data_IF_145150150866
#
_entry.id   IF_145150150866
#
_cell.length_a   1.000
_cell.length_b   1.000
_cell.length_c   1.000
_cell.angle_alpha   90.00
_cell.angle_beta   90.00
_cell.angle_gamma   90.00
#
_symmetry.space_group_name_H-M   'P 1'
#
loop_
_entity.id
_entity.type
_entity.pdbx_description
1 polymer ?
#
# COMPACT_ATOMS: atom_id res chain seq x y z
N UNK A 1 -23.90 21.90 -5.10
CA UNK A 1 -25.31 21.69 -5.50
C UNK A 1 -26.06 21.37 -3.73
N UNK A 2 -27.39 21.91 -3.83
CA UNK A 2 -28.01 21.55 -2.49
C UNK A 2 -28.30 21.27 -1.36
N UNK A 3 -28.02 22.16 -0.39
CA UNK A 3 -29.22 22.06 0.68
C UNK A 3 -30.10 23.28 0.08
N UNK A 4 -31.42 22.78 0.97
CA UNK A 4 -32.21 23.34 2.00
C UNK A 4 -33.04 22.14 2.78
N UNK A 5 -33.62 22.80 4.13
CA UNK A 5 -34.40 23.69 4.24
C UNK A 5 -33.80 24.26 6.39
N UNK A 6 -33.82 25.38 6.35
CA UNK A 6 -34.16 26.30 7.12
C UNK A 6 -35.86 26.54 6.93
N UNK A 7 -37.04 26.68 8.04
CA UNK A 7 -37.83 27.92 8.84
C UNK A 7 -37.29 28.76 9.65
N UNK A 8 -36.67 29.58 9.35
CA UNK A 8 -37.72 30.91 9.25
C UNK A 8 -38.92 31.44 10.36
N UNK A 9 -39.27 31.86 11.32
CA UNK A 9 -39.51 33.71 11.39
C UNK A 9 -39.79 33.78 12.09
N UNK A 10 -38.99 35.78 13.09
CA UNK A 10 -39.65 36.17 13.86
C UNK A 10 -41.01 35.76 15.28
N UNK A 11 -40.77 36.49 15.98
CA UNK A 11 -40.32 37.98 16.88
C UNK A 11 -41.88 38.62 17.11
N UNK A 12 -41.69 39.34 17.94
CA UNK A 12 -42.17 40.49 18.60
C UNK A 12 -43.59 40.50 18.72
N UNK A 13 -44.37 41.34 19.81
CA UNK A 13 -45.65 42.55 19.55
C UNK A 13 -46.29 41.67 21.18
N UNK A 14 -46.15 42.68 22.57
CA UNK A 14 -46.87 43.68 22.88
C UNK A 14 -48.23 44.21 23.05
N UNK A 15 -48.69 44.20 23.96
CA UNK A 15 -49.77 45.37 24.38
C UNK A 15 -51.40 45.25 23.77
N UNK A 16 -51.79 45.04 25.25
CA UNK A 16 -53.54 45.17 25.48
C UNK A 16 -54.01 45.11 26.41
N UNK A 17 -54.13 46.03 27.63
CA UNK A 17 -55.12 46.79 28.09
C UNK A 17 -56.34 46.72 27.05
N UNK A 18 -57.73 46.05 27.42
CA UNK A 18 -58.88 46.83 27.99
C UNK A 18 -59.43 46.41 29.41
N UNK A 19 -59.63 47.33 30.55
CA UNK A 19 -60.72 48.18 30.19
C UNK A 19 -62.35 47.56 30.80
N UNK A 20 -62.29 47.29 31.84
CA UNK A 20 -63.54 46.73 32.46
C UNK A 20 -63.88 47.33 33.70
N UNK A 21 -64.93 48.52 33.74
CA UNK A 21 -64.79 49.29 34.95
C UNK A 21 -66.30 48.80 35.83
N UNK A 22 -66.36 49.36 36.82
CA UNK A 22 -67.07 49.15 38.10
C UNK A 22 -67.84 48.03 38.45
N UNK A 23 -68.19 47.53 39.87
CA UNK A 23 -68.46 48.52 41.00
C UNK A 23 -68.37 47.83 42.15
N UNK A 24 -67.93 48.80 43.01
CA UNK A 24 -68.65 48.68 44.44
C UNK A 24 -67.95 47.78 45.58
N UNK A 25 -67.19 48.48 46.74
CA UNK A 25 -66.85 48.50 47.95
C UNK A 25 -67.63 47.65 48.85
N UNK A 26 -67.07 46.70 49.97
CA UNK A 26 -66.88 47.58 51.12
C UNK A 26 -65.64 47.59 51.06
N UNK A 27 -65.14 48.58 52.06
CA UNK A 27 -63.96 48.92 53.34
C UNK A 27 -64.45 47.92 54.43
N UNK A 28 -63.89 46.64 54.53
CA UNK A 28 -63.95 45.92 55.70
C UNK A 28 -62.67 46.74 56.50
N UNK A 29 -62.62 46.65 57.59
CA UNK A 29 -61.21 46.81 58.76
C UNK A 29 -60.37 45.68 58.08
N UNK A 30 -59.24 46.95 57.98
CA UNK A 30 -57.68 46.66 58.09
C UNK A 30 -57.70 45.60 59.24
N UNK A 31 -57.62 44.04 59.16
CA UNK A 31 -57.58 42.89 59.99
C UNK A 31 -56.03 43.55 59.68
N UNK A 32 -55.33 43.52 61.24
CA UNK A 32 -53.85 43.68 61.47
C UNK A 32 -53.34 42.19 60.44
N UNK A 33 -52.87 42.71 59.29
CA UNK A 33 -52.05 41.31 58.90
C UNK A 33 -50.91 40.70 59.87
N UNK A 34 -51.25 39.43 59.84
CA UNK A 34 -50.35 38.56 60.72
C UNK A 34 -49.28 38.56 60.34
N UNK A 35 -48.11 38.53 60.89
CA UNK A 35 -46.51 39.10 60.38
C UNK A 35 -46.33 37.65 60.42
N UNK A 36 -46.91 36.57 60.02
CA UNK A 36 -46.65 34.85 59.45
C UNK A 36 -47.93 34.79 58.46
N UNK A 37 -48.16 34.93 57.47
CA UNK A 37 -49.22 34.12 56.73
C UNK A 37 -48.42 32.29 56.63
N UNK A 38 -49.30 31.42 57.18
CA UNK A 38 -49.20 30.12 56.99
C UNK A 38 -48.66 29.75 55.18
N UNK A 39 -49.35 30.37 54.35
CA UNK A 39 -49.35 30.23 52.91
C UNK A 39 -47.61 30.76 52.56
N UNK A 40 -47.18 32.36 52.78
CA UNK A 40 -46.20 32.79 52.78
C UNK A 40 -44.74 32.16 53.39
N UNK A 41 -44.71 31.42 54.77
CA UNK A 41 -44.01 30.41 54.90
C UNK A 41 -44.13 29.07 54.34
N UNK A 42 -45.07 28.46 54.14
CA UNK A 42 -44.91 27.24 53.11
C UNK A 42 -44.13 27.51 51.55
N UNK A 43 -44.94 28.53 51.56
CA UNK A 43 -44.27 29.00 49.78
C UNK A 43 -42.55 29.54 49.74
N UNK A 44 -42.06 29.72 50.98
CA UNK A 44 -40.51 30.02 51.20
C UNK A 44 -40.02 28.66 51.65
N UNK A 45 -40.60 27.63 52.24
CA UNK A 45 -39.76 26.66 52.61
C UNK A 45 -39.77 25.13 51.46
N UNK A 46 -40.76 25.27 50.68
CA UNK A 46 -41.12 24.44 49.47
C UNK A 46 -39.49 25.44 48.24
N UNK A 47 -39.42 27.04 48.60
CA UNK A 47 -38.37 27.06 47.53
C UNK A 47 -36.92 26.75 48.33
N UNK A 48 -37.27 26.39 49.78
CA UNK A 48 -35.94 26.12 50.12
C UNK A 48 -35.18 25.14 49.97
N UNK A 49 -36.30 24.32 50.44
CA UNK A 49 -35.94 22.70 49.81
C UNK A 49 -35.75 22.27 48.33
N UNK A 50 -36.34 22.75 47.71
CA UNK A 50 -36.26 22.45 46.01
C UNK A 50 -36.88 21.46 45.67
N UNK A 51 -36.98 21.26 44.54
CA UNK A 51 -38.56 20.29 43.92
C UNK A 51 -38.94 18.53 44.08
N UNK A 52 -37.08 18.47 44.73
CA UNK A 52 -37.35 17.07 45.41
C UNK A 52 -37.96 16.62 46.80
N UNK A 53 -38.16 17.38 47.16
CA UNK A 53 -38.69 17.40 48.89
C UNK A 53 -40.65 17.68 48.57
N UNK A 54 -41.15 17.03 49.54
CA UNK A 54 -42.72 17.19 49.66
C UNK A 54 -43.00 17.95 51.01
N UNK A 55 -43.34 19.23 50.93
CA UNK A 55 -43.79 19.57 52.57
C UNK A 55 -45.04 18.91 52.91
N UNK A 56 -45.49 17.47 53.72
CA UNK A 56 -46.44 17.06 54.28
C UNK A 56 -47.00 18.23 55.54
N UNK A 57 -46.46 18.31 56.68
CA UNK A 57 -47.03 19.20 57.51
C UNK A 57 -45.76 19.85 57.84
N UNK A 58 -46.51 21.53 58.54
CA UNK A 58 -45.84 22.62 58.86
C UNK A 58 -46.36 22.95 60.06
N UNK A 59 -45.26 22.63 61.77
CA UNK A 59 -45.84 23.34 62.95
C UNK A 59 -45.33 24.81 62.80
N UNK A 60 -45.73 25.86 63.44
CA UNK A 60 -45.63 26.82 63.68
C UNK A 60 -45.64 27.68 64.96
N UNK A 61 -44.27 27.79 65.76
CA UNK A 61 -44.54 28.02 67.83
C UNK A 61 -43.71 29.57 67.26
N UNK A 62 -44.84 30.41 67.66
CA UNK A 62 -44.36 31.80 67.56
C UNK A 62 -43.29 32.36 69.07
N UNK A 63 -42.03 33.25 68.34
CA UNK A 63 -41.23 32.83 69.54
C UNK A 63 -41.35 34.84 69.92
N UNK A 64 -41.76 34.88 71.62
CA UNK A 64 -41.35 36.52 71.52
C UNK A 64 -39.76 36.68 71.71
N UNK A 65 -39.69 37.94 71.11
CA UNK A 65 -38.60 38.85 71.10
C UNK A 65 -37.87 39.66 72.02
N UNK A 66 -37.24 39.47 73.04
CA UNK A 66 -37.55 40.47 73.81
C UNK A 66 -36.31 41.23 73.29
N UNK A 67 -36.65 43.12 73.52
CA UNK A 67 -36.41 44.10 73.32
C UNK A 67 -36.43 45.08 72.35
N UNK A 68 -37.21 46.33 72.66
CA UNK A 68 -36.81 47.35 71.47
C UNK A 68 -37.57 47.54 70.61
N UNK A 69 -39.05 48.27 70.64
CA UNK A 69 -40.11 48.66 69.29
C UNK A 69 -40.50 47.83 68.52
N UNK A 70 -41.53 47.06 69.72
CA UNK A 70 -42.91 45.93 69.47
C UNK A 70 -43.70 45.99 68.70
N UNK A 71 -43.51 46.50 67.91
CA UNK A 71 -44.55 46.72 66.41
C UNK A 71 -44.10 46.43 64.78
N UNK A 72 -42.02 46.07 64.65
CA UNK A 72 -41.86 45.80 63.66
C UNK A 72 -41.19 44.62 62.92
N UNK A 73 -41.30 43.89 64.11
CA UNK A 73 -40.21 42.67 63.74
C UNK A 73 -40.90 41.61 64.90
N UNK A 74 -40.74 40.41 63.99
CA UNK A 74 -41.41 39.03 64.67
C UNK A 74 -40.43 37.91 64.78
N UNK A 75 -40.61 36.86 65.08
CA UNK A 75 -40.12 35.78 65.04
C UNK A 75 -40.41 34.61 65.82
N UNK A 76 -40.38 33.23 64.69
CA UNK A 76 -41.32 32.18 65.00
C UNK A 76 -40.64 30.70 64.66
N UNK A 77 -40.44 29.93 65.38
CA UNK A 77 -39.82 28.82 65.12
C UNK A 77 -40.80 27.36 64.32
N UNK A 78 -40.22 26.89 63.17
CA UNK A 78 -41.08 26.21 62.62
C UNK A 78 -40.23 25.21 62.12
N UNK A 79 -41.41 23.81 62.48
CA UNK A 79 -40.22 22.68 62.29
C UNK A 79 -41.60 22.03 61.12
N UNK A 80 -40.74 21.84 60.14
CA UNK A 80 -41.56 21.35 58.41
C UNK A 80 -41.12 19.66 58.46
N UNK A 81 -42.12 19.24 58.43
CA UNK A 81 -41.88 17.49 58.04
C UNK A 81 -42.03 17.10 56.35
N UNK A 82 -40.63 16.99 55.70
CA UNK A 82 -40.39 17.09 54.69
C UNK A 82 -39.94 15.38 54.10
N UNK A 83 -41.18 14.81 53.08
CA UNK A 83 -41.14 13.44 52.55
C UNK A 83 -40.37 13.39 50.93
N UNK A 84 -39.19 12.81 50.91
CA UNK A 84 -38.63 12.92 49.76
C UNK A 84 -39.76 12.19 48.06
N UNK A 85 -39.66 12.70 47.41
CA UNK A 85 -40.79 12.64 46.34
C UNK A 85 -40.25 11.94 45.17
N UNK A 86 -39.20 11.66 44.76
CA UNK A 86 -38.91 10.46 43.43
C UNK A 86 -37.50 9.57 44.27
N UNK A 87 -36.71 8.50 43.93
CA UNK A 87 -36.09 8.66 44.33
C UNK A 87 -34.36 9.12 43.87
N UNK A 88 -33.63 8.95 44.32
CA UNK A 88 -31.91 9.64 44.03
C UNK A 88 -31.21 8.67 43.65
N UNK A 89 -30.20 8.85 42.94
CA UNK A 89 -28.59 8.30 43.08
C UNK A 89 -27.55 9.19 43.07
N UNK A 90 -26.51 8.53 42.90
CA UNK A 90 -25.02 9.04 43.32
C UNK A 90 -24.18 8.01 41.99
N UNK A 91 -23.66 8.77 41.27
CA UNK A 91 -22.68 8.21 39.97
C UNK A 91 -21.73 7.38 40.51
N UNK A 92 -21.43 6.07 40.49
CA UNK A 92 -20.85 5.22 41.03
C UNK A 92 -19.44 5.39 40.10
N UNK A 93 -19.93 4.93 38.90
CA UNK A 93 -18.78 4.97 37.43
C UNK A 93 -19.25 5.39 36.64
N UNK A 94 -18.60 5.45 35.25
CA UNK A 94 -18.73 5.98 33.93
C UNK A 94 -18.08 5.40 33.09
N UNK A 95 -18.65 4.27 32.36
CA UNK A 95 -18.26 3.56 31.19
C UNK A 95 -18.62 3.91 30.10
N UNK A 96 -17.82 5.00 29.44
CA UNK A 96 -18.33 6.02 27.79
C UNK A 96 -19.59 6.41 28.10
N UNK A 97 -20.41 6.17 27.32
CA UNK A 97 -21.73 6.60 27.20
C UNK A 97 -22.97 5.94 28.28
N UNK A 98 -22.51 5.17 29.24
CA UNK A 98 -23.19 4.38 30.04
C UNK A 98 -23.28 4.96 31.63
N UNK A 99 -23.61 5.43 32.75
CA UNK A 99 -23.63 5.81 33.83
C UNK A 99 -24.23 4.97 34.45
N UNK A 100 -23.20 4.40 36.05
CA UNK A 100 -23.63 3.41 36.94
C UNK A 100 -24.36 3.97 38.28
N UNK A 101 -25.94 3.24 38.59
CA UNK A 101 -25.90 4.68 39.61
C UNK A 101 -25.70 3.59 40.94
N UNK A 102 -25.84 4.44 42.01
CA UNK A 102 -25.64 3.52 43.14
C UNK A 102 -26.65 4.04 44.36
N UNK A 103 -28.33 3.64 44.49
CA UNK A 103 -28.98 4.54 45.30
C UNK A 103 -28.36 4.96 46.66
N UNK A 104 -28.98 6.69 46.70
CA UNK A 104 -28.56 7.49 47.81
C UNK A 104 -29.86 7.48 48.74
N UNK A 105 -31.12 7.92 48.26
CA UNK A 105 -32.42 7.62 49.50
C UNK A 105 -33.26 7.28 48.60
N UNK A 106 -34.42 6.35 48.97
CA UNK A 106 -35.56 6.04 48.62
C UNK A 106 -37.18 6.98 48.69
N UNK A 107 -37.81 7.12 48.15
CA UNK A 107 -39.13 7.65 48.14
C UNK A 107 -39.76 7.30 49.52
N UNK A 108 -40.32 8.44 49.89
CA UNK A 108 -41.09 8.57 51.57
C UNK A 108 -39.98 8.70 52.08
N UNK A 109 -38.33 8.94 52.22
CA UNK A 109 -37.66 9.22 53.21
C UNK A 109 -38.09 10.75 53.98
N UNK A 110 -38.47 10.45 55.15
CA UNK A 110 -38.72 11.40 56.20
C UNK A 110 -37.54 12.30 56.64
N UNK A 111 -38.04 13.28 56.42
CA UNK A 111 -36.54 14.16 57.08
C UNK A 111 -37.37 15.46 58.29
N UNK A 112 -36.84 15.85 58.79
CA UNK A 112 -37.22 16.97 59.53
C UNK A 112 -36.83 18.82 59.51
N UNK A 113 -36.86 19.43 59.06
CA UNK A 113 -36.50 20.79 58.61
C UNK A 113 -37.15 21.89 59.80
N UNK A 114 -36.32 22.08 60.57
CA UNK A 114 -36.19 22.88 61.52
C UNK A 114 -35.31 24.89 60.98
N UNK A 115 -36.05 25.77 61.35
CA UNK A 115 -35.99 26.62 60.60
C UNK A 115 -36.64 27.90 62.07
N UNK A 116 -35.89 29.32 61.91
CA UNK A 116 -36.15 30.23 62.45
C UNK A 116 -36.91 31.20 60.86
N UNK A 117 -37.96 31.26 61.44
CA UNK A 117 -38.91 32.52 60.30
C UNK A 117 -38.32 34.01 61.31
N UNK A 118 -38.00 34.81 60.62
CA UNK A 118 -38.01 36.13 60.90
C UNK A 118 -38.78 37.15 59.96
N UNK A 119 -39.54 38.04 60.67
CA UNK A 119 -40.87 38.81 60.00
C UNK A 119 -40.26 40.56 60.21
N UNK A 120 -39.89 41.01 59.27
CA UNK A 120 -39.71 42.64 59.49
C UNK A 120 -40.56 43.46 58.71
N UNK A 121 -41.42 44.57 59.21
CA UNK A 121 -42.45 45.28 58.77
C UNK A 121 -41.65 46.46 57.69
N UNK A 122 -42.07 46.36 56.53
CA UNK A 122 -42.00 46.97 55.55
C UNK A 122 -42.68 48.00 55.08
N UNK A 123 -42.06 49.64 54.33
CA UNK A 123 -42.93 50.13 53.61
C UNK A 123 -44.51 49.29 52.88
N UNK A 124 -44.23 48.33 52.22
CA UNK A 124 -44.73 47.67 51.71
C UNK A 124 -45.84 46.81 52.10
N UNK A 125 -45.45 46.23 53.70
CA UNK A 125 -46.00 44.95 53.80
C UNK A 125 -44.43 43.80 55.43
N UNK A 126 -44.97 43.28 55.26
CA UNK A 126 -44.18 42.12 56.14
C UNK A 126 -43.20 41.36 55.10
N UNK A 127 -42.08 41.68 55.16
CA UNK A 127 -41.10 40.74 54.55
C UNK A 127 -40.85 39.75 55.54
N UNK A 128 -40.60 38.34 55.49
CA UNK A 128 -40.73 37.11 56.06
C UNK A 128 -39.13 36.35 55.33
N UNK A 129 -38.01 36.50 56.64
CA UNK A 129 -36.99 35.52 55.93
C UNK A 129 -36.90 34.03 56.65
N UNK A 130 -36.43 33.39 56.01
CA UNK A 130 -36.02 31.76 56.72
C UNK A 130 -34.85 31.37 56.84
N UNK A 131 -34.35 31.75 58.23
CA UNK A 131 -33.13 30.67 57.93
C UNK A 131 -33.11 29.53 58.84
N UNK A 132 -32.63 28.47 58.40
CA UNK A 132 -32.41 26.93 58.44
C UNK A 132 -31.50 27.18 59.25
N UNK A 133 -31.84 26.13 60.52
CA UNK A 133 -31.04 25.62 61.68
C UNK A 133 -30.00 24.08 61.51
N UNK A 134 -30.83 23.05 60.74
CA UNK A 134 -29.76 22.20 59.90
C UNK A 134 -30.17 21.96 58.54
N UNK A 135 -29.62 22.72 58.20
CA UNK A 135 -29.64 22.85 56.15
C UNK A 135 -28.92 21.74 56.00
N UNK A 136 -28.39 20.50 56.60
CA UNK A 136 -27.21 20.14 55.88
C UNK A 136 -28.50 18.26 55.78
N UNK A 137 -29.38 18.48 56.44
CA UNK A 137 -30.64 17.51 55.82
C UNK A 137 -31.21 17.10 54.86
N UNK A 138 -30.86 18.63 53.96
CA UNK A 138 -31.29 18.02 52.74
C UNK A 138 -29.99 17.96 51.55
N UNK A 139 -28.91 18.26 52.17
CA UNK A 139 -28.11 17.98 51.80
C UNK A 139 -27.69 15.99 51.35
N UNK A 140 -26.76 15.99 50.75
CA UNK A 140 -26.53 14.46 50.40
C UNK A 140 -27.56 13.45 49.97
N UNK A 141 -28.39 13.93 49.16
CA UNK A 141 -29.74 13.19 49.02
C UNK A 141 -29.26 12.98 47.78
N UNK A 142 -28.56 12.78 46.94
CA UNK A 142 -28.26 12.83 45.17
C UNK A 142 -29.36 13.86 44.50
N UNK A 143 -28.76 12.71 43.16
CA UNK A 143 -30.01 13.34 42.08
C UNK A 143 -30.73 12.41 41.71
N UNK A 144 -31.89 12.90 40.85
CA UNK A 144 -32.86 11.70 40.48
C UNK A 144 -32.39 11.02 39.10
N UNK A 145 -32.41 9.98 38.71
CA UNK A 145 -31.71 9.39 37.12
C UNK A 145 -32.18 9.72 35.98
N UNK A 146 -33.39 10.98 35.85
CA UNK A 146 -33.36 12.10 34.73
C UNK A 146 -32.70 12.75 34.62
N UNK A 147 -31.90 13.44 35.52
CA UNK A 147 -30.87 14.35 35.56
C UNK A 147 -29.24 14.04 35.41
N UNK A 148 -29.40 12.82 35.24
CA UNK A 148 -27.98 12.38 35.20
C UNK A 148 -27.82 12.10 33.62
N UNK A 149 -26.30 11.95 32.99
CA UNK A 149 -25.94 12.67 31.83
C UNK A 149 -25.68 10.65 31.21
N UNK A 150 -26.23 10.21 30.08
CA UNK A 150 -26.30 9.16 29.45
C UNK A 150 -27.44 8.14 29.89
N UNK A 151 -26.94 6.97 29.10
CA UNK A 151 -28.04 6.08 29.87
C UNK A 151 -27.78 5.06 31.19
N UNK A 152 -28.79 5.43 32.21
CA UNK A 152 -28.11 5.21 33.43
C UNK A 152 -28.86 3.69 33.89
N UNK A 153 -27.94 3.48 34.41
CA UNK A 153 -28.07 1.56 34.86
C UNK A 153 -27.76 1.43 36.39
N UNK A 154 -28.37 0.65 36.96
CA UNK A 154 -28.55 0.47 38.93
C UNK A 154 -27.18 -0.41 38.91
N UNK A 155 -26.05 0.30 39.70
CA UNK A 155 -24.92 -0.73 40.00
C UNK A 155 -25.32 -1.98 40.71
N UNK A 156 -24.73 -2.90 40.54
CA UNK A 156 -25.27 -4.56 40.98
C UNK A 156 -26.56 -5.32 40.24
N UNK A 157 -27.09 -4.70 39.26
CA UNK A 157 -28.35 -5.28 38.46
C UNK A 157 -28.23 -6.04 37.56
N UNK A 158 -28.95 -6.92 37.10
CA UNK A 158 -28.41 -8.16 36.22
C UNK A 158 -28.22 -7.14 34.64
N UNK A 159 -28.68 -6.13 34.62
CA UNK A 159 -28.53 -5.58 33.09
C UNK A 159 -27.25 -4.47 33.02
N UNK A 160 -26.63 -4.51 34.77
CA UNK A 160 -25.77 -3.91 34.79
C UNK A 160 -25.02 -4.83 34.55
N UNK A 161 -24.73 -5.81 35.20
CA UNK A 161 -23.80 -7.10 34.69
C UNK A 161 -23.58 -7.56 33.15
N UNK A 162 -24.59 -7.81 32.45
CA UNK A 162 -24.86 -7.99 31.44
C UNK A 162 -24.17 -7.21 30.61
N UNK A 163 -24.41 -5.49 30.88
CA UNK A 163 -23.81 -4.70 29.93
C UNK A 163 -22.00 -4.48 30.22
N UNK A 164 -21.97 -4.71 31.40
CA UNK A 164 -20.48 -4.89 31.34
C UNK A 164 -19.74 -6.26 30.95
N UNK A 165 -20.35 -7.18 31.08
CA UNK A 165 -19.90 -8.39 30.36
C UNK A 165 -19.74 -8.13 28.53
N UNK A 166 -20.67 -7.39 27.82
CA UNK A 166 -20.88 -7.14 26.50
C UNK A 166 -20.01 -6.04 26.18
N UNK A 167 -19.79 -5.13 26.82
CA UNK A 167 -18.85 -4.05 26.65
C UNK A 167 -17.05 -4.87 26.69
N UNK A 168 -17.18 -5.50 28.02
CA UNK A 168 -15.43 -6.23 28.11
C UNK A 168 -15.64 -6.92 26.46
N UNK A 169 -16.28 -8.33 26.56
CA UNK A 169 -16.33 -8.86 25.08
C UNK A 169 -15.80 -8.15 23.81
N UNK A 170 -16.35 -7.14 23.94
CA UNK A 170 -16.35 -5.91 22.58
C UNK A 170 -15.19 -5.41 22.64
N UNK A 171 -14.25 -5.03 23.84
CA UNK A 171 -13.46 -4.33 23.99
C UNK A 171 -12.25 -5.33 23.40
N UNK A 172 -12.30 -6.62 24.19
CA UNK A 172 -11.46 -8.09 23.98
C UNK A 172 -11.72 -8.22 22.65
N UNK A 173 -12.73 -8.53 21.64
CA UNK A 173 -13.02 -8.68 20.10
C UNK A 173 -11.32 -7.58 19.40
N UNK A 174 -12.37 -6.06 19.68
CA UNK A 174 -11.51 -5.07 18.81
C UNK A 174 -9.96 -5.00 19.40
N UNK A 175 -9.24 -5.40 20.87
CA UNK A 175 -7.95 -5.62 20.90
C UNK A 175 -7.53 -6.68 19.98
N UNK A 176 -8.20 -8.31 19.72
CA UNK A 176 -7.58 -9.05 19.10
C UNK A 176 -8.20 -8.84 17.33
N UNK A 177 -8.54 -8.31 17.08
CA UNK A 177 -8.92 -8.03 15.46
C UNK A 177 -7.89 -6.91 15.24
N UNK A 178 -7.32 -5.77 15.94
CA UNK A 178 -6.35 -4.72 15.55
C UNK A 178 -4.95 -5.16 16.00
N UNK A 179 -4.98 -6.49 17.15
CA UNK A 179 -3.67 -6.96 17.25
C UNK A 179 -3.01 -7.83 15.57
N UNK A 180 -4.30 -8.87 15.19
CA UNK A 180 -4.40 -9.84 14.21
C UNK A 180 -4.23 -8.81 12.91
N UNK A 181 -4.66 -7.16 12.70
CA UNK A 181 -4.65 -6.89 11.61
C UNK A 181 -2.74 -6.02 11.32
N UNK A 182 -2.39 -5.84 12.59
CA UNK A 182 -0.66 -5.60 12.72
C UNK A 182 -0.02 -7.14 12.17
N UNK A 183 -0.53 -7.58 12.88
CA UNK A 183 0.70 -8.92 12.63
C UNK A 183 0.30 -9.45 10.87
N UNK A 184 -0.72 -9.13 10.46
CA UNK A 184 -1.12 -9.63 8.75
C UNK A 184 -0.16 -8.39 8.26
N UNK A 185 -0.18 -6.84 8.34
CA UNK A 185 0.30 -6.17 8.49
C UNK A 185 1.92 -5.88 8.25
N UNK A 186 2.57 -6.53 8.75
CA UNK A 186 4.12 -6.88 9.76
C UNK A 186 4.34 -7.97 8.55
N UNK A 187 3.52 -9.25 8.59
CA UNK A 187 4.24 -10.06 8.00
C UNK A 187 4.03 -10.04 6.05
N UNK A 188 3.17 -9.32 5.57
CA UNK A 188 3.14 -8.44 4.25
C UNK A 188 3.97 -7.76 4.11
N UNK A 189 4.71 -6.95 4.86
CA UNK A 189 5.86 -5.82 4.80
C UNK A 189 7.65 -6.68 4.75
N UNK A 190 7.19 -7.76 5.80
CA UNK A 190 8.86 -8.64 5.66
C UNK A 190 8.24 -9.16 4.36
N UNK A 191 7.56 -10.08 3.31
CA UNK A 191 7.69 -10.10 2.54
C UNK A 191 7.78 -9.73 1.15
N UNK A 192 7.13 -8.49 0.97
CA UNK A 192 7.97 -7.51 0.49
C UNK A 192 9.60 -7.38 0.58
N UNK A 193 9.41 -6.71 1.40
CA UNK A 193 10.91 -7.02 1.93
C UNK A 193 12.52 -7.80 1.47
N UNK A 194 11.67 -9.06 1.55
CA UNK A 194 12.57 -10.28 1.49
C UNK A 194 12.04 -10.69 -0.15
N UNK A 195 11.05 -10.16 -0.90
CA UNK A 195 11.01 -10.52 -2.44
C UNK A 195 11.83 -9.34 -2.86
N UNK A 196 11.92 -8.17 -2.65
CA UNK A 196 12.82 -6.39 -3.16
C UNK A 196 13.97 -7.25 -2.97
N UNK A 197 14.39 -7.58 -1.59
CA UNK A 197 15.69 -8.04 -1.18
C UNK A 197 16.72 -8.88 -2.69
N UNK A 198 15.80 -10.25 -2.50
CA UNK A 198 15.63 -11.22 -3.48
C UNK A 198 16.03 -10.43 -4.96
N UNK A 199 15.12 -9.68 -5.57
CA UNK A 199 15.21 -9.25 -6.51
C UNK A 199 16.25 -8.46 -6.81
N UNK A 200 16.57 -7.08 -5.80
CA UNK A 200 17.91 -6.88 -5.78
C UNK A 200 19.52 -7.75 -6.28
N UNK A 201 19.26 -8.79 -4.94
CA UNK A 201 21.06 -9.71 -5.03
C UNK A 201 20.70 -10.59 -6.79
N UNK A 202 19.16 -10.69 -7.29
CA UNK A 202 19.19 -11.26 -8.27
C UNK A 202 20.23 -9.88 -9.96
N UNK A 203 19.79 -8.94 -9.30
CA UNK A 203 20.01 -7.63 -10.29
C UNK A 203 21.58 -7.72 -10.42
N UNK A 204 22.47 -7.73 -9.13
CA UNK A 204 23.59 -7.69 -8.30
C UNK A 204 23.92 -8.42 -9.44
N UNK A 205 23.87 -9.87 -8.73
CA UNK A 205 24.49 -11.18 -9.89
C UNK A 205 24.45 -10.96 -11.45
N UNK A 206 23.24 -10.33 -12.18
CA UNK A 206 22.98 -10.01 -13.37
C UNK A 206 24.01 -9.53 -13.63
N UNK A 207 24.68 -8.10 -13.48
CA UNK A 207 25.38 -6.57 -13.67
C UNK A 207 26.65 -7.41 -13.94
N UNK A 208 27.33 -8.42 -12.17
CA UNK A 208 28.41 -8.60 -11.96
C UNK A 208 28.82 -9.97 -13.35
N UNK A 209 27.81 -10.85 -13.50
CA UNK A 209 28.09 -11.77 -15.09
C UNK A 209 28.25 -10.75 -16.28
N UNK A 210 27.51 -9.55 -16.33
CA UNK A 210 27.48 -8.70 -17.72
C UNK A 210 28.84 -7.69 -17.53
N UNK A 211 29.67 -7.78 -16.36
CA UNK A 211 30.85 -7.30 -16.40
C UNK A 211 31.98 -7.78 -16.66
N UNK A 212 32.19 -9.03 -16.12
CA UNK A 212 32.95 -10.31 -16.16
C UNK A 212 32.73 -11.04 -17.56
N UNK A 213 32.01 -10.50 -18.41
CA UNK A 213 31.83 -10.88 -19.97
C UNK A 213 32.61 -9.48 -20.24
N UNK A 214 32.11 -8.60 -19.97
CA UNK A 214 32.37 -7.10 -20.85
C UNK A 214 34.20 -7.36 -20.40
N UNK A 215 34.75 -7.67 -19.53
CA UNK A 215 36.33 -7.97 -19.46
C UNK A 215 36.61 -9.59 -20.21
N UNK A 216 35.96 -10.19 -19.70
CA UNK A 216 36.97 -11.14 -20.64
C UNK A 216 36.72 -11.06 -22.45
N UNK A 217 35.41 -10.46 -22.71
CA UNK A 217 35.76 -9.85 -24.38
C UNK A 217 37.05 -8.63 -24.62
N UNK A 218 36.82 -7.93 -23.64
CA UNK A 218 38.10 -6.63 -24.04
C UNK A 218 39.39 -7.28 -24.05
N UNK A 219 39.85 -8.34 -22.67
CA UNK A 219 40.39 -9.04 -22.39
C UNK A 219 41.21 -9.96 -23.93
N UNK A 220 40.18 -10.57 -24.10
CA UNK A 220 40.37 -11.62 -25.85
C UNK A 220 40.94 -10.27 -26.55
N UNK A 221 39.91 -9.50 -27.09
CA UNK A 221 40.71 -8.16 -27.86
C UNK A 221 41.86 -7.68 -27.78
N UNK A 222 41.85 -7.39 -26.90
CA UNK A 222 43.70 -6.97 -26.09
C UNK A 222 44.79 -8.25 -26.97
N UNK A 223 44.45 -9.24 -26.40
CA UNK A 223 45.53 -10.45 -26.73
C UNK A 223 45.37 -10.50 -28.40
N UNK A 224 44.16 -10.35 -29.02
CA UNK A 224 44.34 -10.23 -30.34
C UNK A 224 44.48 -9.82 -31.62
N UNK A 225 44.65 -8.76 -31.03
CA UNK A 225 45.05 -7.29 -31.31
C UNK A 225 46.40 -6.63 -30.91
N UNK A 226 47.04 -7.44 -29.91
CA UNK A 226 48.51 -7.42 -30.07
C UNK A 226 49.43 -8.31 -30.50
N UNK A 227 50.79 -7.60 -30.26
CA UNK A 227 51.69 -7.37 -31.37
C UNK A 227 52.27 -8.74 -31.19
N UNK A 228 51.84 -9.50 -30.14
CA UNK A 228 52.86 -10.79 -29.52
C UNK A 228 52.38 -11.90 -30.19
N UNK A 229 52.95 -12.62 -31.09
CA UNK A 229 52.39 -13.91 -31.72
C UNK A 229 51.83 -14.87 -31.21
N UNK A 230 52.51 -15.83 -31.02
CA UNK A 230 52.49 -16.31 -29.81
C UNK A 230 50.95 -16.41 -28.76
N UNK A 231 51.01 -15.07 -28.44
CA UNK A 231 49.64 -14.88 -27.44
C UNK A 231 48.44 -14.88 -28.54
N UNK A 232 48.52 -14.37 -29.50
CA UNK A 232 47.34 -14.64 -30.64
C UNK A 232 46.71 -15.62 -30.97
N UNK A 233 47.87 -16.72 -31.16
CA UNK A 233 47.41 -17.95 -31.41
C UNK A 233 46.92 -18.81 -30.10
N UNK A 234 47.19 -18.27 -28.98
CA UNK A 234 46.64 -19.14 -27.73
C UNK A 234 45.53 -18.46 -27.65
N UNK A 235 45.24 -17.42 -27.43
CA UNK A 235 44.46 -16.49 -27.45
C UNK A 235 42.94 -17.59 -28.39
N UNK A 236 43.22 -17.06 -29.40
CA UNK A 236 42.29 -17.35 -30.53
C UNK A 236 42.06 -18.96 -30.13
N UNK A 237 42.82 -19.95 -30.26
CA UNK A 237 42.62 -21.83 -29.87
C UNK A 237 41.65 -21.56 -28.74
N UNK A 238 42.03 -20.41 -27.53
CA UNK A 238 41.00 -20.40 -26.36
C UNK A 238 39.56 -20.06 -26.68
N UNK A 239 39.73 -19.15 -27.49
CA UNK A 239 38.40 -18.68 -27.96
C UNK A 239 37.52 -20.14 -28.73
N UNK A 240 38.43 -20.40 -29.81
CA UNK A 240 37.60 -21.50 -30.95
C UNK A 240 37.41 -22.45 -29.92
N UNK A 241 37.67 -23.09 -28.97
CA UNK A 241 37.41 -24.36 -27.76
C UNK A 241 36.26 -23.89 -26.92
N UNK A 242 36.43 -22.73 -26.61
CA UNK A 242 35.10 -22.40 -25.54
C UNK A 242 33.74 -22.69 -26.22
N UNK A 243 32.53 -22.60 -25.43
CA UNK A 243 31.40 -22.64 -25.69
C UNK A 243 30.27 -20.88 -26.23
N UNK A 244 31.77 -20.14 -25.62
CA UNK A 244 30.77 -18.89 -26.12
C UNK A 244 30.89 -18.23 -27.72
N UNK A 245 29.45 -18.20 -28.19
CA UNK A 245 29.50 -18.12 -29.83
C UNK A 245 30.17 -16.52 -30.08
N UNK A 246 29.98 -15.99 -29.07
CA UNK A 246 30.13 -14.25 -29.67
C UNK A 246 31.76 -14.22 -29.16
N UNK A 247 32.62 -14.83 -28.64
CA UNK A 247 33.95 -14.87 -28.34
C UNK A 247 34.44 -15.59 -29.40
N UNK A 248 34.17 -16.73 -29.80
CA UNK A 248 34.37 -17.62 -31.27
C UNK A 248 34.57 -16.36 -32.74
N UNK A 249 33.13 -15.57 -32.67
CA UNK A 249 32.63 -14.89 -33.89
C UNK A 249 34.10 -13.40 -33.73
N UNK A 250 33.98 -13.29 -32.78
CA UNK A 250 34.85 -12.15 -32.81
C UNK A 250 36.51 -12.43 -33.20
N UNK A 251 36.70 -13.52 -32.79
CA UNK A 251 37.88 -14.77 -32.81
C UNK A 251 38.34 -14.89 -33.98
N UNK A 252 36.73 -15.40 -34.80
CA UNK A 252 37.05 -15.79 -36.17
C UNK A 252 37.84 -14.88 -36.87
N UNK A 253 36.54 -13.72 -36.96
CA UNK A 253 36.84 -11.59 -37.60
C UNK A 253 37.37 -11.81 -37.93
N UNK A 254 38.71 -11.48 -36.26
CA UNK A 254 40.08 -10.79 -36.02
C UNK A 254 41.03 -11.72 -36.90
N UNK A 255 40.97 -12.86 -36.90
CA UNK A 255 41.53 -14.34 -37.40
C UNK A 255 41.73 -13.86 -39.29
N UNK A 256 40.26 -13.44 -39.92
CA UNK A 256 40.18 -13.64 -41.08
C UNK A 256 40.92 -12.04 -41.59
N UNK A 257 40.70 -10.89 -41.03
CA UNK A 257 41.07 -9.75 -40.78
C UNK A 257 42.77 -9.89 -40.78
N UNK A 258 43.47 -10.66 -39.94
CA UNK A 258 44.73 -10.36 -39.85
C UNK A 258 45.56 -11.27 -40.93
N UNK A 259 46.98 -10.64 -41.32
CA UNK A 259 47.74 -10.87 -42.38
C UNK A 259 48.58 -12.73 -41.86
N UNK A 260 48.02 -13.04 -41.01
CA UNK A 260 48.81 -14.41 -40.50
C UNK A 260 48.61 -15.46 -40.78
N UNK A 261 49.31 -16.19 -41.55
CA UNK A 261 48.68 -17.19 -42.43
C UNK A 261 47.86 -18.25 -41.34
N UNK A 262 48.60 -18.24 -40.18
CA UNK A 262 48.21 -19.90 -39.41
C UNK A 262 46.93 -19.31 -39.13
N UNK A 263 46.89 -17.98 -38.22
CA UNK A 263 45.27 -17.94 -37.85
C UNK A 263 44.71 -17.88 -38.61
N UNK A 264 44.53 -17.25 -39.92
CA UNK A 264 43.80 -17.28 -41.49
C UNK A 264 43.48 -19.32 -41.57
N UNK A 265 44.32 -20.12 -41.49
CA UNK A 265 43.79 -21.40 -41.38
C UNK A 265 43.17 -21.47 -40.21
N UNK A 266 43.47 -21.74 -39.31
CA UNK A 266 42.49 -22.17 -37.87
C UNK A 266 40.78 -21.95 -37.86
N UNK A 267 41.01 -20.23 -38.75
CA UNK A 267 39.51 -19.48 -39.00
C UNK A 267 38.52 -20.49 -39.98
N UNK A 268 39.17 -21.11 -41.04
CA UNK A 268 38.76 -21.70 -42.26
C UNK A 268 38.80 -23.29 -41.64
N UNK A 269 39.54 -23.78 -40.85
CA UNK A 269 39.09 -25.10 -40.03
C UNK A 269 38.04 -25.15 -39.71
N UNK A 270 37.87 -24.22 -38.92
CA UNK A 270 36.19 -23.86 -38.12
C UNK A 270 35.54 -23.32 -38.73
N UNK A 271 35.18 -22.49 -39.63
CA UNK A 271 34.22 -22.41 -40.56
C UNK A 271 33.83 -23.69 -41.09
N UNK A 272 35.07 -24.25 -41.95
CA UNK A 272 34.46 -25.67 -42.67
C UNK A 272 33.83 -26.40 -41.99
N UNK A 273 34.64 -26.80 -40.59
CA UNK A 273 33.84 -27.85 -39.80
C UNK A 273 32.29 -27.44 -39.44
N UNK A 274 31.78 -26.45 -39.42
CA UNK A 274 30.87 -25.82 -38.61
C UNK A 274 29.41 -26.32 -40.04
N UNK A 275 30.04 -25.92 -41.56
CA UNK A 275 28.70 -25.64 -42.14
C UNK A 275 28.78 -27.38 -43.22
N UNK A 276 27.64 -27.12 -43.35
CA UNK A 276 27.38 -28.66 -43.67
C UNK A 276 26.79 -28.27 -45.58
N UNK A 277 26.35 -27.48 -45.98
CA UNK A 277 26.55 -26.27 -47.15
C UNK A 277 26.88 -25.51 -47.40
N UNK A 278 27.85 -25.29 -48.85
CA UNK A 278 28.28 -23.76 -48.93
C UNK A 278 27.65 -23.15 -50.50
N UNK A 279 27.16 -22.37 -50.59
CA UNK A 279 26.80 -22.05 -51.59
C UNK A 279 28.36 -21.39 -52.74
N UNK A 280 28.57 -21.76 -53.75
CA UNK A 280 29.73 -21.47 -54.63
C UNK A 280 29.50 -20.74 -56.06
N UNK A 281 29.40 -19.24 -55.87
CA UNK A 281 29.10 -18.51 -56.76
C UNK A 281 30.43 -18.95 -57.72
N UNK A 282 29.91 -18.33 -59.26
CA UNK A 282 30.54 -19.33 -60.44
C UNK A 282 30.72 -17.63 -61.18
N UNK A 283 31.81 -17.51 -61.75
CA UNK A 283 31.40 -16.42 -62.93
C UNK A 283 32.36 -16.67 -64.06
N UNK A 284 32.12 -16.37 -64.90
CA UNK A 284 32.58 -16.24 -66.26
C UNK A 284 34.01 -15.54 -66.29
N UNK A 285 35.25 -16.17 -67.22
CA UNK A 285 36.20 -15.44 -66.87
C UNK A 285 36.49 -15.10 -68.48
N UNK A 286 37.02 -13.91 -69.02
CA UNK A 286 37.29 -12.61 -69.61
C UNK A 286 38.24 -13.77 -71.09
N UNK A 287 39.04 -14.84 -70.57
CA UNK A 287 39.76 -15.96 -71.48
C UNK A 287 38.94 -16.58 -72.17
N UNK A 288 37.79 -16.74 -72.29
CA UNK A 288 37.10 -17.94 -72.49
C UNK A 288 35.66 -17.40 -72.88
N UNK A 289 35.49 -16.83 -74.22
CA UNK A 289 33.77 -16.57 -74.59
C UNK A 289 32.99 -17.74 -74.57
N UNK A 290 33.27 -18.96 -74.29
CA UNK A 290 32.10 -19.96 -74.31
C UNK A 290 31.99 -19.91 -72.60
N UNK A 291 32.49 -19.66 -71.66
CA UNK A 291 32.08 -19.48 -69.99
C UNK A 291 31.03 -18.61 -69.75
N UNK A 292 30.61 -17.37 -70.39
CA UNK A 292 29.29 -16.80 -70.02
C UNK A 292 27.75 -17.67 -70.73
N UNK A 293 28.29 -18.52 -71.41
CA UNK A 293 26.55 -18.90 -72.02
C UNK A 293 26.86 -20.11 -70.30
N UNK A 294 27.81 -21.11 -70.39
CA UNK A 294 28.37 -21.99 -69.41
C UNK A 294 27.48 -21.31 -67.93
N UNK A 295 28.25 -20.33 -67.92
CA UNK A 295 27.51 -19.71 -66.49
C UNK A 295 25.91 -19.74 -66.03
N UNK A 296 25.47 -18.66 -67.22
CA UNK A 296 24.06 -18.57 -67.41
C UNK A 296 23.61 -20.01 -66.97
N UNK A 297 23.93 -21.37 -67.76
CA UNK A 297 23.69 -22.32 -67.58
C UNK A 297 23.59 -23.51 -66.45
N UNK A 298 24.72 -23.38 -65.77
CA UNK A 298 25.48 -24.57 -64.83
C UNK A 298 24.57 -23.93 -63.26
N UNK A 299 23.45 -22.20 -62.79
CA UNK A 299 22.84 -21.84 -61.74
C UNK A 299 24.10 -22.06 -60.78
N UNK A 300 23.99 -21.53 -59.62
CA UNK A 300 24.66 -21.72 -58.34
C UNK A 300 25.14 -22.91 -58.09
N UNK A 301 26.15 -23.13 -57.91
CA UNK A 301 26.75 -24.77 -56.98
C UNK A 301 26.45 -24.29 -55.62
N UNK A 302 26.62 -25.63 -54.90
CA UNK A 302 26.35 -25.88 -53.86
C UNK A 302 27.59 -27.53 -52.84
N UNK A 303 28.22 -27.07 -52.39
CA UNK A 303 29.30 -27.71 -51.60
C UNK A 303 28.85 -28.48 -50.45
N UNK A 304 28.47 -29.57 -50.77
CA UNK A 304 27.76 -30.47 -49.39
C UNK A 304 28.85 -30.63 -48.68
N UNK A 305 29.18 -30.16 -47.16
CA UNK A 305 30.58 -31.50 -46.61
C UNK A 305 29.34 -32.33 -45.77
N UNK A 306 30.35 -33.48 -46.07
CA UNK A 306 30.15 -34.74 -45.24
C UNK A 306 30.59 -34.93 -44.36
N UNK A 307 31.70 -34.54 -44.30
CA UNK A 307 33.26 -34.83 -43.47
C UNK A 307 33.88 -33.95 -43.94
N UNK A 308 34.41 -33.41 -42.24
CA UNK A 308 35.79 -32.74 -42.31
C UNK A 308 36.76 -33.43 -41.21
N UNK A 309 38.00 -33.02 -41.45
CA UNK A 309 38.93 -33.75 -40.34
C UNK A 309 39.66 -32.19 -40.06
N UNK A 310 40.21 -31.83 -38.58
CA UNK A 310 40.42 -30.54 -38.74
C UNK A 310 42.12 -30.74 -38.26
N UNK A 311 42.71 -31.91 -38.18
CA UNK A 311 43.69 -32.11 -37.87
C UNK A 311 44.54 -32.25 -39.50
N UNK A 312 44.47 -32.89 -39.97
CA UNK A 312 44.94 -33.04 -41.89
C UNK A 312 44.51 -31.92 -42.43
N UNK A 313 42.62 -31.42 -41.96
CA UNK A 313 42.70 -30.82 -43.00
C UNK A 313 41.77 -31.29 -44.22
N UNK A 314 41.33 -32.58 -44.11
CA UNK A 314 40.71 -33.55 -45.25
C UNK A 314 39.52 -32.96 -45.12
N UNK A 315 38.73 -33.10 -46.54
CA UNK A 315 37.41 -32.72 -46.54
C UNK A 315 37.01 -33.90 -47.89
N UNK A 316 35.72 -34.26 -46.84
CA UNK A 316 34.72 -35.21 -47.89
C UNK A 316 33.75 -34.40 -48.28
N UNK A 317 32.60 -34.86 -49.59
CA UNK A 317 31.28 -34.18 -49.45
C UNK A 317 30.70 -34.29 -50.94
N UNK A 318 29.65 -33.41 -51.63
CA UNK A 318 29.49 -33.52 -52.56
C UNK A 318 29.28 -31.99 -53.42
N UNK A 319 29.54 -32.28 -54.56
CA UNK A 319 29.21 -30.68 -55.46
C UNK A 319 28.54 -31.25 -56.65
N UNK A 320 27.75 -30.09 -56.77
CA UNK A 320 26.62 -29.78 -57.45
C UNK A 320 25.50 -28.48 -57.51
N UNK A 321 24.84 -28.58 -58.48
CA UNK A 321 24.11 -27.82 -58.83
C UNK A 321 22.79 -28.16 -58.46
N UNK A 322 21.89 -27.68 -57.91
CA UNK A 322 20.34 -28.19 -57.54
C UNK A 322 19.67 -28.02 -58.68
N UNK A 323 18.79 -29.09 -59.53
CA UNK A 323 18.27 -29.12 -60.25
C UNK A 323 18.85 -29.58 -61.88
N UNK A 324 20.31 -29.70 -61.88
CA UNK A 324 20.85 -29.65 -63.58
C UNK A 324 21.63 -31.04 -63.61
N UNK A 325 20.83 -31.51 -64.36
CA UNK A 325 21.88 -33.46 -64.59
C UNK A 325 23.02 -33.54 -65.09
N UNK A 326 23.81 -31.93 -65.75
CA UNK A 326 24.72 -31.96 -66.37
C UNK A 326 25.73 -32.33 -64.52
N UNK A 327 25.46 -31.89 -64.18
CA UNK A 327 26.15 -31.71 -62.26
C UNK A 327 24.93 -32.19 -61.42
N UNK A 328 25.18 -33.47 -61.54
CA UNK A 328 24.76 -34.53 -60.33
C UNK A 328 25.62 -34.26 -59.28
N UNK A 329 25.29 -34.45 -58.45
CA UNK A 329 25.96 -34.20 -56.86
C UNK A 329 26.93 -35.18 -56.99
N UNK A 330 28.24 -34.96 -57.10
CA UNK A 330 29.40 -35.72 -57.60
C UNK A 330 30.31 -35.73 -56.35
N UNK A 331 30.26 -36.91 -55.44
CA UNK A 331 31.23 -37.23 -54.44
C UNK A 331 32.99 -36.52 -54.74
N UNK A 332 33.41 -35.53 -53.70
CA UNK A 332 34.51 -34.75 -53.77
C UNK A 332 35.19 -35.40 -52.59
N UNK A 333 36.19 -34.99 -52.97
CA UNK A 333 37.59 -35.44 -51.97
C UNK A 333 38.50 -34.28 -52.09
N UNK A 334 39.37 -33.60 -50.92
CA UNK A 334 39.95 -33.17 -51.06
C UNK A 334 40.53 -32.49 -49.73
N UNK A 335 41.02 -31.55 -49.81
CA UNK A 335 41.89 -30.73 -48.91
C UNK A 335 42.04 -29.23 -48.27
N UNK A 336 41.83 -28.50 -47.31
CA UNK A 336 42.64 -27.29 -46.87
C UNK A 336 43.68 -27.30 -46.14
N UNK A 337 44.42 -26.71 -46.91
CA UNK A 337 45.80 -26.50 -46.44
C UNK A 337 46.21 -24.52 -46.51
N UNK A 338 46.35 -24.59 -45.48
CA UNK A 338 47.04 -22.78 -45.26
C UNK A 338 45.94 -22.54 -45.59
N UNK A 339 45.64 -21.75 -46.64
CA UNK A 339 44.48 -20.47 -47.08
C UNK A 339 43.82 -21.14 -48.33
N UNK A 340 44.23 -22.48 -48.63
CA UNK A 340 43.69 -22.87 -49.70
C UNK A 340 43.03 -23.83 -49.98
N UNK A 341 41.81 -24.26 -50.47
CA UNK A 341 40.98 -25.40 -50.59
C UNK A 341 40.84 -26.17 -51.70
N UNK A 342 41.44 -27.37 -51.96
CA UNK A 342 41.38 -27.99 -53.09
C UNK A 342 40.60 -29.59 -52.52
N UNK A 343 39.60 -29.39 -53.72
CA UNK A 343 38.54 -30.13 -54.00
C UNK A 343 38.43 -30.65 -55.22
N UNK A 344 38.64 -31.77 -55.43
CA UNK A 344 38.17 -32.66 -56.69
C UNK A 344 37.61 -33.69 -56.22
N UNK A 345 36.90 -33.41 -57.85
CA UNK A 345 35.55 -34.22 -58.32
C UNK A 345 35.85 -35.03 -59.56
N UNK A 346 34.98 -35.84 -59.45
CA UNK A 346 34.78 -37.24 -61.17
C UNK A 346 34.82 -35.79 -62.42
N UNK A 347 35.91 -35.93 -62.78
CA UNK A 347 36.23 -34.85 -64.20
C UNK A 347 36.33 -33.52 -63.59
N UNK A 348 36.12 -32.88 -62.69
CA UNK A 348 36.04 -31.22 -62.12
C UNK A 348 37.70 -31.39 -60.92
N UNK A 349 37.97 -29.83 -60.86
CA UNK A 349 38.93 -29.53 -59.91
C UNK A 349 38.54 -27.49 -59.59
N UNK A 350 37.97 -27.97 -57.85
CA UNK A 350 38.06 -26.82 -57.87
C UNK A 350 38.85 -26.17 -56.64
N UNK A 351 40.09 -25.15 -57.05
CA UNK A 351 41.08 -24.54 -56.31
C UNK A 351 40.63 -23.39 -55.83
N UNK A 352 40.23 -22.92 -54.69
CA UNK A 352 39.96 -21.58 -54.03
C UNK A 352 40.79 -20.97 -52.93
N UNK A 353 40.93 -20.10 -53.06
CA UNK A 353 42.03 -19.46 -51.88
C UNK A 353 41.89 -18.22 -51.23
N UNK A 354 41.66 -17.91 -50.09
CA UNK A 354 41.63 -17.01 -49.20
C UNK A 354 42.15 -15.48 -49.95
N UNK A 355 41.38 -14.67 -50.21
CA UNK A 355 41.76 -13.23 -49.77
C UNK A 355 41.20 -12.49 -49.29
N UNK A 356 41.47 -11.20 -49.44
CA UNK A 356 41.13 -9.86 -48.00
C UNK A 356 40.37 -9.57 -48.09
N UNK A 357 38.87 -9.78 -48.89
CA UNK A 357 37.55 -9.42 -49.21
C UNK A 357 36.79 -10.82 -48.11
N UNK A 358 37.48 -11.10 -46.98
CA UNK A 358 36.56 -12.77 -46.43
C UNK A 358 36.03 -13.88 -47.30
N UNK A 359 36.65 -13.43 -49.20
CA UNK A 359 35.85 -14.55 -49.61
C UNK A 359 37.09 -15.85 -50.27
N UNK A 360 36.95 -16.78 -50.56
CA UNK A 360 37.57 -18.31 -50.96
C UNK A 360 37.67 -17.84 -52.49
N UNK A 361 38.27 -17.48 -53.34
CA UNK A 361 38.25 -17.07 -54.74
C UNK A 361 39.44 -18.04 -55.44
N UNK A 362 38.77 -18.75 -56.67
CA UNK A 362 39.68 -19.52 -57.31
C UNK A 362 39.27 -19.80 -58.57
N UNK A 363 39.83 -21.08 -59.42
CA UNK A 363 39.38 -21.97 -60.28
C UNK A 363 38.19 -22.69 -60.23
N UNK A 364 37.20 -22.91 -60.56
CA UNK A 364 36.58 -24.31 -61.40
C UNK A 364 37.27 -25.06 -62.53
N UNK A 365 37.37 -25.99 -62.81
CA UNK A 365 38.07 -26.56 -63.67
C UNK A 365 37.45 -27.85 -64.38
N UNK A 366 36.56 -28.06 -65.01
CA UNK A 366 36.10 -29.84 -65.65
C UNK A 366 36.77 -29.98 -67.11
N UNK A 367 36.81 -31.21 -67.22
CA UNK A 367 37.48 -31.47 -68.23
C UNK A 367 36.53 -31.54 -69.83
N UNK A 368 35.10 -31.29 -69.28
CA UNK A 368 34.11 -30.85 -70.39
C UNK A 368 33.82 -29.12 -70.45
N UNK A 369 33.90 -28.13 -69.69
CA UNK A 369 33.45 -27.04 -69.42
C UNK A 369 34.99 -26.28 -69.62
N UNK A 370 34.61 -24.80 -70.06
CA UNK A 370 35.60 -23.77 -70.07
C UNK A 370 36.22 -23.56 -68.53
N UNK A 371 37.28 -23.14 -68.44
CA UNK A 371 37.21 -22.73 -66.85
C UNK A 371 36.47 -21.51 -66.37
N UNK A 372 35.88 -21.73 -65.27
CA UNK A 372 35.28 -20.68 -64.85
C UNK A 372 36.15 -20.55 -63.45
N UNK A 373 35.60 -19.28 -62.70
CA UNK A 373 35.62 -18.36 -61.79
C UNK A 373 34.97 -19.02 -60.19
N UNK A 374 35.08 -19.14 -59.26
CA UNK A 374 34.49 -19.55 -58.15
C UNK A 374 34.55 -18.73 -56.87
N UNK A 375 33.75 -18.22 -56.29
CA UNK A 375 33.63 -17.81 -55.12
C UNK A 375 32.63 -18.06 -54.13
N UNK A 376 33.53 -18.08 -52.71
CA UNK A 376 32.90 -18.43 -51.67
C UNK A 376 32.57 -17.26 -50.79
N UNK A 377 32.00 -16.67 -50.25
CA UNK A 377 31.69 -16.11 -49.26
C UNK A 377 31.67 -16.44 -47.72
N UNK A 378 32.61 -15.83 -47.28
CA UNK A 378 32.93 -16.33 -45.51
C UNK A 378 32.06 -15.50 -44.81
N UNK A 379 30.90 -15.61 -43.90
CA UNK A 379 29.81 -15.67 -42.98
C UNK A 379 29.87 -15.98 -41.60
#
# INVERSE_FOLDING_TARGET
MMRPARARFAAALAMGVAAGLATMTPSGPARAAEPFSEEAIHAEIVRLAGPLWRLESLTMETLTVPGRDSGQRAAARIAARMTLAVPTFVVDSREGAVTFLRPAAETGLEKTLTAIALAARSGAGWTVKIEPQNPEILDGVGKPAAELPGRTVLAGSEEARSLREQLDREAQQRLADETARRTRAEELLAQQAATAKAEVERAERGRAAVDARATQIADLRAKLLGPDRPARIAAYEAALGGNDAALRQLAIEAALQSRDPVLANLALKDWIARRRAVPVQIFATKEDPSSEAVVQNLGPMTLEIEGFNPADGAVAGRLGAPGYSIAKPSSIIGTLAQTELALNSYGCALTLRLTEHRTLDGLLRCQTLPTLIARITLD
#
